data_IF_819448353229
#
_entry.id   IF_819448353229
#
_cell.length_a   1.000
_cell.length_b   1.000
_cell.length_c   1.000
_cell.angle_alpha   90.00
_cell.angle_beta   90.00
_cell.angle_gamma   90.00
#
_symmetry.space_group_name_H-M   'P 1'
#
loop_
_entity.id
_entity.type
_entity.pdbx_description
1 polymer ?
#
# COMPACT_ATOMS: atom_id res chain seq x y z
N UNK A 1 7.20 -13.52 -24.43
CA UNK A 1 7.19 -14.04 -23.19
C UNK A 1 8.47 -13.66 -22.11
N UNK A 2 9.80 -13.91 -22.57
CA UNK A 2 10.69 -13.90 -22.04
C UNK A 2 11.17 -12.36 -21.55
N UNK A 3 10.74 -10.82 -22.03
CA UNK A 3 10.80 -9.77 -21.99
C UNK A 3 10.02 -9.25 -20.81
N UNK A 4 8.97 -10.09 -20.39
CA UNK A 4 8.23 -9.62 -19.36
C UNK A 4 8.39 -10.09 -18.14
N UNK A 5 9.32 -11.73 -17.75
CA UNK A 5 9.78 -11.86 -16.57
C UNK A 5 10.71 -10.89 -16.11
N UNK A 6 11.18 -10.98 -17.48
CA UNK A 6 12.79 -9.74 -16.63
C UNK A 6 12.37 -8.33 -16.27
N UNK A 7 11.01 -7.55 -16.54
CA UNK A 7 10.39 -6.53 -15.94
C UNK A 7 10.29 -7.19 -14.40
N UNK A 8 9.68 -7.85 -14.01
CA UNK A 8 8.79 -8.56 -13.15
C UNK A 8 10.01 -8.40 -11.84
N UNK A 9 11.10 -8.83 -12.02
CA UNK A 9 12.29 -8.75 -11.07
C UNK A 9 13.09 -7.51 -10.21
N UNK A 10 13.02 -6.56 -10.94
CA UNK A 10 13.27 -5.32 -10.72
C UNK A 10 12.44 -4.63 -10.39
N UNK A 11 10.70 -4.62 -11.02
CA UNK A 11 9.56 -4.22 -10.57
C UNK A 11 9.23 -4.63 -8.76
N UNK A 12 9.53 -6.12 -8.65
CA UNK A 12 8.59 -6.46 -7.31
C UNK A 12 10.12 -6.06 -5.91
N UNK A 13 11.23 -6.30 -6.62
CA UNK A 13 12.29 -5.17 -5.94
C UNK A 13 12.29 -3.56 -5.30
N UNK A 14 11.38 -3.70 -6.56
CA UNK A 14 11.21 -1.51 -6.26
C UNK A 14 9.88 -1.65 -5.18
N UNK A 15 9.08 -2.32 -5.16
CA UNK A 15 7.62 -2.86 -4.29
C UNK A 15 8.26 -2.92 -3.16
N UNK A 16 8.98 -4.31 -2.96
CA UNK A 16 9.33 -4.84 -1.57
C UNK A 16 10.34 -3.27 -0.94
N UNK A 17 11.19 -2.78 -1.36
CA UNK A 17 12.19 -1.57 -1.27
C UNK A 17 11.22 -0.48 -0.70
N UNK A 18 10.08 -0.11 -1.33
CA UNK A 18 9.06 0.88 -0.61
C UNK A 18 8.29 0.85 0.61
N UNK A 19 7.77 -0.57 0.28
CA UNK A 19 6.87 -1.16 1.62
C UNK A 19 8.01 -0.96 2.92
N UNK A 20 9.33 -1.61 2.67
CA UNK A 20 10.52 -1.53 3.61
C UNK A 20 11.31 -0.34 3.94
N UNK A 21 11.22 0.71 3.06
CA UNK A 21 11.52 2.35 3.52
C UNK A 21 10.36 2.72 4.10
N UNK A 22 8.65 2.19 4.21
CA UNK A 22 7.92 3.18 5.00
C UNK A 22 7.88 2.74 6.09
N UNK A 23 7.79 1.22 6.12
CA UNK A 23 7.97 0.69 7.33
C UNK A 23 8.78 0.95 8.44
N UNK A 24 10.25 0.43 8.13
CA UNK A 24 11.37 0.66 9.11
C UNK A 24 11.49 2.39 8.79
N UNK A 25 11.35 3.26 7.84
CA UNK A 25 11.47 4.93 7.82
C UNK A 25 10.45 5.38 8.86
N UNK A 26 9.43 4.94 9.09
CA UNK A 26 8.86 5.39 10.83
C UNK A 26 9.17 5.06 11.87
N UNK A 27 10.20 3.99 12.01
CA UNK A 27 11.42 3.95 13.19
C UNK A 27 12.19 4.57 12.95
N UNK A 28 12.77 5.17 12.28
CA UNK A 28 14.23 5.67 11.75
C UNK A 28 14.95 4.88 11.70
N UNK A 29 15.15 4.00 11.09
CA UNK A 29 16.03 2.93 10.99
C UNK A 29 16.32 2.53 9.20
N UNK A 30 17.45 2.91 9.20
CA UNK A 30 17.95 2.50 7.85
C UNK A 30 18.33 0.92 7.73
N UNK A 31 16.94 0.56 7.51
CA UNK A 31 17.29 -1.13 7.24
C UNK A 31 17.66 -1.80 6.03
N UNK A 32 18.47 -0.90 5.24
CA UNK A 32 19.35 -1.77 4.38
C UNK A 32 20.60 -1.77 4.77
N UNK A 33 21.04 -1.11 5.94
CA UNK A 33 21.97 -1.67 6.09
C UNK A 33 22.31 -3.22 6.87
N UNK A 34 20.72 -3.84 7.21
CA UNK A 34 20.77 -4.93 8.10
C UNK A 34 19.85 -6.22 6.99
N UNK A 35 19.59 -5.74 6.24
CA UNK A 35 18.82 -6.66 5.09
C UNK A 35 19.67 -7.23 4.64
N UNK A 36 19.51 -8.94 3.94
CA UNK A 36 20.23 -9.64 2.94
C UNK A 36 18.62 -9.25 1.67
N UNK A 37 19.13 -9.33 0.53
CA UNK A 37 18.41 -9.61 -0.50
C UNK A 37 17.53 -10.61 -0.58
N UNK A 38 17.24 -11.93 0.25
CA UNK A 38 16.61 -12.61 0.34
C UNK A 38 14.96 -11.80 1.17
N UNK A 39 15.33 -11.37 2.30
CA UNK A 39 14.38 -10.66 2.84
C UNK A 39 13.80 -9.98 1.93
N UNK A 40 13.97 -8.75 0.95
CA UNK A 40 13.52 -8.20 -0.10
C UNK A 40 12.70 -8.94 -0.67
N UNK A 41 13.15 -10.12 -1.13
CA UNK A 41 11.84 -10.48 -2.03
C UNK A 41 11.29 -11.06 -1.25
N UNK A 42 11.15 -11.73 0.08
CA UNK A 42 10.04 -12.39 1.32
C UNK A 42 9.30 -11.34 1.20
N UNK A 43 10.07 -9.91 1.84
CA UNK A 43 8.72 -9.06 1.72
C UNK A 43 7.67 -8.38 0.46
N UNK A 44 8.45 -8.95 -0.77
CA UNK A 44 7.44 -8.57 -1.69
C UNK A 44 6.51 -9.30 -2.05
N UNK A 45 6.63 -10.32 -1.44
CA UNK A 45 5.02 -11.39 -1.75
C UNK A 45 4.01 -10.84 -1.77
N UNK A 46 4.00 -10.48 -0.13
CA UNK A 46 2.40 -10.06 0.36
C UNK A 46 2.11 -8.55 -0.71
N UNK A 47 2.78 -7.78 -0.70
CA UNK A 47 1.84 -7.05 -1.78
C UNK A 47 1.55 -6.66 -2.92
N UNK A 48 2.87 -7.97 -3.89
CA UNK A 48 2.76 -8.53 -4.97
C UNK A 48 1.59 -9.28 -4.95
N UNK A 49 0.99 -10.05 -4.01
CA UNK A 49 -0.44 -11.28 -3.98
C UNK A 49 -1.72 -10.12 -3.66
N UNK A 50 -1.84 -9.27 -2.74
CA UNK A 50 -2.35 -8.46 -2.44
C UNK A 50 -3.11 -7.71 -3.98
N UNK A 51 -1.92 -7.08 -4.51
CA UNK A 51 -1.91 -6.03 -5.61
C UNK A 51 -2.36 -7.00 -6.78
N UNK A 52 -1.95 -8.43 -7.01
CA UNK A 52 -2.33 -9.22 -8.15
C UNK A 52 -3.79 -9.59 -8.21
N UNK A 53 -4.34 -9.58 -6.76
CA UNK A 53 -6.01 -9.60 -6.53
C UNK A 53 -7.32 -8.53 -6.93
N UNK A 54 -6.38 -7.18 -6.47
CA UNK A 54 -6.79 -6.05 -7.33
C UNK A 54 -7.19 -5.60 -8.73
N UNK A 55 -5.83 -6.05 -9.08
CA UNK A 55 -5.39 -6.15 -10.83
C UNK A 55 -6.34 -6.88 -10.97
N UNK A 56 -6.97 -8.09 -10.97
CA UNK A 56 -7.60 -9.25 -11.22
C UNK A 56 -9.37 -8.69 -11.46
N UNK A 57 -9.56 -8.57 -9.88
CA UNK A 57 -10.95 -7.55 -9.77
C UNK A 57 -11.59 -6.46 -10.27
N UNK A 58 -10.44 -5.23 -10.70
CA UNK A 58 -10.38 -5.02 -11.57
C UNK A 58 -10.80 -4.96 -12.67
N UNK A 59 -9.73 -5.79 -13.52
CA UNK A 59 -10.37 -6.52 -14.72
C UNK A 59 -11.36 -7.21 -15.23
N UNK A 60 -11.92 -7.59 -14.30
CA UNK A 60 -13.02 -8.46 -13.78
C UNK A 60 -14.38 -7.44 -13.93
N UNK A 61 -14.39 -6.49 -13.08
CA UNK A 61 -15.51 -5.36 -12.85
C UNK A 61 -15.23 -4.39 -13.99
N UNK A 62 -13.85 -4.33 -14.68
CA UNK A 62 -14.39 -3.67 -16.07
C UNK A 62 -14.74 -4.47 -17.06
N UNK A 63 -14.50 -5.75 -17.35
CA UNK A 63 -15.54 -6.16 -18.39
C UNK A 63 -16.96 -6.56 -18.26
N UNK A 64 -16.96 -6.93 -16.75
CA UNK A 64 -18.53 -7.18 -16.51
C UNK A 64 -19.58 -6.12 -16.28
N UNK A 65 -18.84 -4.71 -15.94
CA UNK A 65 -19.32 -3.61 -15.89
C UNK A 65 -19.22 -2.30 -17.04
N UNK A 66 -17.91 -2.17 -16.97
CA UNK A 66 -17.77 -1.25 -17.84
C UNK A 66 -18.13 -1.14 -19.69
N UNK A 67 -17.84 -2.25 -19.79
CA UNK A 67 -17.37 -2.77 -21.42
C UNK A 67 -19.42 -2.68 -21.45
N UNK A 68 -19.86 -3.47 -21.29
CA UNK A 68 -21.71 -3.43 -21.40
C UNK A 68 -22.23 -2.17 -21.34
N UNK A 69 -21.80 -1.17 -20.62
CA UNK A 69 -22.21 0.34 -20.43
C UNK A 69 -21.81 0.97 -21.74
N UNK A 70 -20.52 0.88 -22.50
CA UNK A 70 -20.09 1.75 -23.09
C UNK A 70 -21.09 1.30 -24.42
N UNK A 71 -21.65 -0.40 -24.59
CA UNK A 71 -22.47 -0.44 -26.21
C UNK A 71 -23.76 0.14 -25.60
N UNK A 72 -24.32 0.33 -24.61
CA UNK A 72 -25.21 0.94 -24.77
C UNK A 72 -25.34 2.54 -24.10
N UNK A 73 -24.52 3.07 -24.31
CA UNK A 73 -24.24 4.69 -24.16
C UNK A 73 -24.06 5.07 -25.91
N UNK A 74 -24.45 6.46 -26.09
CA UNK A 74 -23.93 7.09 -27.62
C UNK A 74 -23.10 7.36 -28.16
N UNK A 75 -22.52 7.71 -29.20
CA UNK A 75 -21.18 7.31 -29.78
C UNK A 75 -20.98 9.34 -28.50
N UNK A 76 -19.76 8.99 -28.44
CA UNK A 76 -19.24 9.95 -27.28
C UNK A 76 -19.24 9.93 -25.73
N UNK A 77 -20.47 9.24 -25.41
CA UNK A 77 -20.81 8.73 -23.73
C UNK A 77 -21.99 10.39 -23.61
N UNK A 78 -22.29 11.02 -23.88
CA UNK A 78 -23.46 12.11 -24.09
C UNK A 78 -22.70 13.17 -23.37
N UNK A 79 -21.45 13.67 -23.82
CA UNK A 79 -20.63 14.31 -23.45
C UNK A 79 -20.57 15.60 -23.86
N UNK A 80 -21.39 16.05 -25.08
CA UNK A 80 -21.95 17.26 -25.49
C UNK A 80 -23.53 17.67 -25.23
N UNK A 81 -23.87 17.06 -24.35
CA UNK A 81 -25.44 16.93 -23.65
C UNK A 81 -25.28 18.29 -22.53
N UNK A 82 -26.14 19.45 -22.29
CA UNK A 82 -25.91 20.58 -21.71
C UNK A 82 -26.19 20.11 -19.97
N UNK A 83 -26.32 18.81 -19.75
CA UNK A 83 -26.72 18.34 -18.33
C UNK A 83 -25.13 17.80 -18.07
N UNK A 84 -24.32 16.97 -19.20
CA UNK A 84 -23.24 16.51 -18.91
C UNK A 84 -21.78 17.61 -18.36
N UNK A 85 -22.47 18.68 -19.05
CA UNK A 85 -21.27 20.00 -18.72
C UNK A 85 -21.74 20.09 -17.49
N UNK A 86 -23.10 20.29 -16.63
CA UNK A 86 -22.96 20.79 -15.29
C UNK A 86 -22.41 19.60 -14.64
N UNK A 87 -22.96 18.59 -14.37
CA UNK A 87 -22.34 17.05 -13.95
C UNK A 87 -20.74 17.12 -14.22
N UNK A 88 -20.44 17.38 -14.87
CA UNK A 88 -18.88 17.87 -15.28
C UNK A 88 -18.19 18.60 -14.49
N UNK A 89 -18.69 19.85 -14.70
CA UNK A 89 -18.10 21.07 -13.44
C UNK A 89 -18.34 20.51 -12.44
N UNK A 90 -20.02 19.73 -11.78
CA UNK A 90 -19.98 19.56 -10.39
C UNK A 90 -18.45 18.59 -9.69
N UNK A 91 -18.34 17.06 -10.94
CA UNK A 91 -17.48 16.11 -10.01
C UNK A 91 -15.76 17.25 -10.52
N UNK A 92 -15.56 17.93 -11.05
CA UNK A 92 -14.50 18.87 -11.48
C UNK A 92 -14.33 19.67 -9.87
N UNK A 93 -15.26 20.45 -9.26
CA UNK A 93 -15.35 21.23 -7.97
C UNK A 93 -15.30 19.80 -7.38
N UNK A 94 -15.64 19.15 -7.27
CA UNK A 94 -15.69 18.11 -6.22
C UNK A 94 -14.05 17.37 -5.78
N UNK A 95 -13.71 16.89 -6.83
CA UNK A 95 -12.44 16.59 -7.03
C UNK A 95 -11.02 18.11 -7.04
N UNK A 96 -11.32 19.15 -6.95
CA UNK A 96 -10.66 20.20 -6.29
C UNK A 96 -10.67 20.63 -4.74
N UNK A 97 -12.46 19.93 -4.11
CA UNK A 97 -11.96 20.49 -3.20
C UNK A 97 -10.89 19.23 -2.18
N UNK A 98 -11.84 18.29 -2.93
CA UNK A 98 -10.92 16.73 -2.14
C UNK A 98 -9.54 16.89 -2.20
N UNK A 99 -9.06 17.05 -3.29
CA UNK A 99 -7.41 18.04 -3.11
C UNK A 99 -7.03 18.51 -2.58
N UNK A 100 -7.89 19.48 -2.35
CA UNK A 100 -7.32 20.76 -1.72
C UNK A 100 -7.54 20.07 0.46
N UNK A 101 -8.48 19.32 0.52
CA UNK A 101 -8.39 18.81 1.91
C UNK A 101 -7.56 18.04 2.14
N UNK A 102 -7.26 17.24 0.89
CA UNK A 102 -6.42 16.43 1.42
C UNK A 102 -4.76 16.73 1.00
N UNK A 103 -4.86 17.99 0.70
CA UNK A 103 -3.22 18.79 0.86
C UNK A 103 -3.02 19.19 2.28
N UNK A 104 -4.84 20.17 2.79
CA UNK A 104 -4.32 20.29 3.55
C UNK A 104 -3.88 19.44 5.00
N UNK A 105 -4.19 18.36 5.00
CA UNK A 105 -4.72 16.98 5.73
C UNK A 105 -2.92 16.17 5.80
N UNK A 106 -2.00 16.59 4.72
CA UNK A 106 -0.76 15.85 4.35
C UNK A 106 -0.13 17.04 4.93
N UNK A 107 -0.36 18.26 5.35
CA UNK A 107 0.54 19.54 5.62
C UNK A 107 0.46 19.30 7.17
N UNK A 108 -0.65 19.80 7.32
CA UNK A 108 -0.89 20.31 8.82
C UNK A 108 -1.44 18.72 9.71
N UNK A 109 -1.36 17.63 9.48
CA UNK A 109 -2.14 16.76 10.34
C UNK A 109 -0.91 15.58 10.18
N UNK A 110 -0.60 15.31 11.73
CA UNK A 110 0.47 14.35 12.27
C UNK A 110 -0.26 13.25 12.48
N UNK A 111 -0.80 11.66 10.90
CA UNK A 111 -1.18 11.20 11.27
C UNK A 111 -1.58 9.89 10.54
N UNK A 112 -1.47 8.62 11.22
CA UNK A 112 -0.77 7.29 10.82
C UNK A 112 -1.10 6.81 9.39
N UNK A 113 -1.83 7.89 8.60
CA UNK A 113 -2.47 7.67 7.00
C UNK A 113 -1.56 8.74 6.75
N UNK A 114 -0.85 9.94 6.55
CA UNK A 114 -0.08 10.64 6.29
C UNK A 114 0.42 10.00 4.84
N UNK A 115 1.24 9.36 4.72
CA UNK A 115 1.74 8.93 3.74
C UNK A 115 1.10 8.14 2.05
N UNK A 116 0.13 7.44 2.86
CA UNK A 116 -1.51 6.88 2.34
C UNK A 116 -1.77 8.17 1.78
N UNK A 117 -2.36 8.86 2.22
CA UNK A 117 -3.01 10.39 1.70
C UNK A 117 -1.79 11.06 0.36
N UNK A 118 -0.72 10.96 1.07
CA UNK A 118 0.20 11.47 -0.26
C UNK A 118 0.37 10.26 -1.50
N UNK A 119 0.33 9.27 -1.11
CA UNK A 119 0.18 8.05 -2.21
C UNK A 119 -1.50 8.02 -2.90
N UNK A 120 -2.43 8.14 -2.63
CA UNK A 120 -3.84 9.16 -2.88
C UNK A 120 -3.57 9.90 -4.34
N UNK A 121 -3.12 11.20 -3.67
CA UNK A 121 -2.99 12.51 -4.65
C UNK A 121 -1.74 12.06 -5.96
N UNK A 122 -0.60 11.35 -4.85
CA UNK A 122 0.81 10.99 -6.02
C UNK A 122 0.08 10.48 -7.62
N UNK A 123 -1.02 9.27 -7.06
CA UNK A 123 -1.73 8.48 -7.97
C UNK A 123 -3.18 9.20 -8.77
N UNK A 124 -3.49 10.21 -8.45
CA UNK A 124 -5.10 10.87 -9.15
C UNK A 124 -3.82 11.73 -10.45
N UNK A 125 -2.36 12.40 -10.16
CA UNK A 125 -1.45 13.09 -10.69
C UNK A 125 -1.07 12.35 -11.82
N UNK A 126 -0.31 11.45 -11.06
CA UNK A 126 -0.15 10.29 -12.23
C UNK A 126 -1.00 9.70 -13.40
N UNK A 127 -2.22 9.22 -13.05
CA UNK A 127 -3.06 9.07 -13.80
C UNK A 127 -3.44 10.24 -14.89
N UNK A 128 -3.70 11.06 -14.63
CA UNK A 128 -3.70 12.59 -15.39
C UNK A 128 -2.69 12.57 -16.91
N UNK A 129 -1.31 12.23 -15.91
CA UNK A 129 -0.01 12.42 -16.97
C UNK A 129 0.33 10.62 -17.94
N UNK A 130 -0.42 9.45 -16.72
CA UNK A 130 -0.51 8.59 -17.94
C UNK A 130 -1.07 8.63 -18.78
N UNK A 131 -2.21 9.10 -18.94
CA UNK A 131 -3.35 9.02 -19.61
C UNK A 131 -3.58 8.10 -20.24
N UNK A 132 -3.74 7.87 -21.51
CA UNK A 132 -3.91 6.28 -22.40
C UNK A 132 -2.90 5.08 -22.59
N UNK A 133 -1.62 5.23 -21.49
CA UNK A 133 -0.80 4.52 -21.72
C UNK A 133 -0.09 4.48 -22.86
N UNK A 134 0.21 5.15 -23.71
CA UNK A 134 0.27 4.86 -25.05
C UNK A 134 1.83 4.17 -25.07
N UNK A 135 2.33 4.75 -24.47
CA UNK A 135 3.83 3.97 -23.99
C UNK A 135 4.04 2.11 -24.42
N UNK A 136 2.97 1.78 -23.77
CA UNK A 136 2.66 0.10 -23.03
C UNK A 136 1.82 -0.03 -24.49
N UNK A 137 0.98 0.46 -25.58
CA UNK A 137 1.00 0.31 -26.45
C UNK A 137 1.02 -1.26 -27.16
N UNK A 138 2.60 -1.09 -27.52
CA UNK A 138 3.35 -2.26 -28.20
C UNK A 138 2.70 -3.43 -27.52
N UNK A 139 2.72 -3.50 -26.09
CA UNK A 139 2.60 -4.67 -25.49
C UNK A 139 1.24 -5.19 -25.12
N UNK A 140 0.48 -4.20 -24.85
CA UNK A 140 -1.18 -4.60 -24.59
C UNK A 140 -1.63 -3.54 -25.34
N UNK A 141 -2.27 -4.10 -26.60
CA UNK A 141 -2.95 -3.41 -27.41
C UNK A 141 -4.57 -3.05 -27.54
N UNK A 142 -5.14 -3.84 -26.34
CA UNK A 142 -6.34 -3.19 -25.76
C UNK A 142 -6.24 -1.87 -25.17
N UNK A 143 -7.12 -1.02 -25.09
CA UNK A 143 -6.78 0.03 -24.28
C UNK A 143 -7.26 0.17 -23.05
N UNK A 144 -8.53 -0.27 -22.78
CA UNK A 144 -8.90 -0.58 -21.58
C UNK A 144 -7.97 -1.37 -20.42
N UNK A 145 -7.82 -2.68 -21.24
CA UNK A 145 -6.73 -3.60 -20.36
C UNK A 145 -5.26 -2.78 -19.99
N UNK A 146 -5.09 -2.32 -21.18
CA UNK A 146 -3.66 -1.20 -21.21
C UNK A 146 -3.49 -0.30 -19.67
N UNK A 147 -4.74 0.73 -19.67
CA UNK A 147 -4.82 1.43 -18.74
C UNK A 147 -4.96 1.01 -17.06
N UNK A 148 -5.52 -0.21 -17.26
CA UNK A 148 -6.30 -0.64 -15.64
C UNK A 148 -4.77 -1.26 -15.16
N UNK A 149 -4.12 -1.97 -16.35
CA UNK A 149 -2.80 -2.79 -15.81
C UNK A 149 -1.81 -1.97 -15.29
N UNK A 150 -1.85 -0.70 -16.34
CA UNK A 150 -0.78 0.22 -16.25
C UNK A 150 -0.52 1.28 -14.70
N UNK A 151 -1.93 1.79 -14.45
CA UNK A 151 -2.33 2.13 -13.43
C UNK A 151 -2.69 1.17 -11.96
N UNK A 152 -2.79 0.18 -12.50
CA UNK A 152 -2.45 -0.43 -11.15
C UNK A 152 -1.36 -1.04 -10.47
N UNK A 153 -0.38 -1.11 -11.79
CA UNK A 153 1.33 -0.77 -11.48
C UNK A 153 1.90 -0.09 -10.79
N UNK A 154 1.57 1.18 -11.32
CA UNK A 154 1.31 2.50 -10.52
C UNK A 154 1.02 2.11 -9.09
N UNK A 155 -0.32 2.44 -8.67
CA UNK A 155 -0.68 2.25 -7.76
C UNK A 155 -0.30 1.85 -6.44
N UNK A 156 0.81 0.02 -7.30
CA UNK A 156 1.58 -0.62 -5.97
C UNK A 156 2.34 -0.06 -5.53
N UNK A 157 3.26 0.29 -6.69
CA UNK A 157 4.28 1.26 -6.42
C UNK A 157 4.33 2.14 -5.18
N UNK A 158 3.40 3.20 -5.68
CA UNK A 158 3.23 4.17 -4.67
C UNK A 158 2.58 3.99 -3.08
N UNK A 159 1.55 2.94 -3.58
CA UNK A 159 0.40 2.62 -2.36
C UNK A 159 1.53 1.73 -1.13
N UNK A 160 2.86 0.42 -2.13
CA UNK A 160 3.53 0.54 -0.90
C UNK A 160 4.29 0.75 0.12
N UNK A 161 5.10 2.24 -0.06
CA UNK A 161 5.68 3.06 0.75
C UNK A 161 4.69 3.34 1.95
N UNK A 162 3.35 3.72 1.80
CA UNK A 162 2.30 4.21 2.26
C UNK A 162 1.62 3.01 3.57
N UNK A 163 1.67 1.83 2.83
CA UNK A 163 1.34 0.73 3.72
C UNK A 163 2.28 0.21 4.49
N UNK A 164 3.53 0.25 3.99
CA UNK A 164 4.59 -0.45 5.00
C UNK A 164 4.59 0.98 6.46
N UNK A 165 4.09 2.08 5.73
CA UNK A 165 4.00 2.94 7.24
C UNK A 165 2.72 2.97 8.04
N UNK A 166 1.80 2.42 7.60
CA UNK A 166 0.46 2.42 8.23
C UNK A 166 1.03 1.16 9.28
N UNK A 167 1.58 -0.35 8.16
CA UNK A 167 1.34 -1.51 9.26
C UNK A 167 2.71 -0.86 10.34
N UNK A 168 3.50 -0.36 10.25
CA UNK A 168 4.75 0.33 11.27
C UNK A 168 4.00 1.09 12.51
N UNK A 169 2.85 2.22 12.20
CA UNK A 169 2.01 2.68 13.08
C UNK A 169 0.81 1.70 13.97
N UNK A 170 0.53 0.76 12.88
CA UNK A 170 -0.20 -0.60 14.07
C UNK A 170 0.84 -1.18 15.35
N UNK A 171 2.32 -1.35 14.34
CA UNK A 171 2.59 -2.11 15.52
C UNK A 171 3.24 -1.17 16.78
N UNK A 172 3.54 -0.18 16.20
CA UNK A 172 3.81 0.84 17.64
C UNK A 172 2.91 0.77 18.90
N UNK A 173 1.27 0.67 18.13
CA UNK A 173 0.28 0.48 19.27
C UNK A 173 -0.08 -0.89 19.48
N UNK A 174 0.78 -2.12 18.80
CA UNK A 174 0.12 -3.42 19.63
C UNK A 174 0.54 -3.13 20.90
N UNK A 175 -0.83 -4.23 21.67
CA UNK A 175 -0.47 -4.66 22.99
C UNK A 175 -0.48 -6.04 22.63
N UNK A 176 0.44 -6.68 22.12
CA UNK A 176 1.31 -7.60 22.23
C UNK A 176 2.13 -7.97 23.70
N UNK A 177 2.26 -8.91 24.11
CA UNK A 177 3.43 -9.49 25.03
C UNK A 177 4.02 -10.32 24.35
N UNK A 178 5.45 -10.41 24.39
CA UNK A 178 6.57 -10.54 23.82
C UNK A 178 7.58 -11.30 25.04
N UNK A 179 7.88 -12.71 24.98
CA UNK A 179 8.48 -13.44 25.59
C UNK A 179 10.12 -13.93 24.86
N UNK A 180 11.00 -13.60 25.63
CA UNK A 180 12.55 -13.54 24.91
C UNK A 180 13.11 -14.22 25.51
N UNK A 181 13.77 -15.68 25.25
CA UNK A 181 14.58 -16.30 25.90
C UNK A 181 13.92 -16.72 27.62
N UNK A 182 12.31 -16.88 27.54
CA UNK A 182 11.53 -16.96 28.46
C UNK A 182 11.48 -15.89 29.58
N UNK A 183 12.12 -14.83 29.08
CA UNK A 183 11.58 -13.35 30.07
C UNK A 183 10.80 -12.90 29.53
N UNK A 184 9.83 -12.34 30.40
CA UNK A 184 8.91 -10.57 29.55
C UNK A 184 9.47 -9.79 29.05
N UNK A 185 9.42 -9.69 27.92
CA UNK A 185 9.96 -8.30 27.20
C UNK A 185 8.87 -7.03 27.58
N UNK A 186 9.24 -5.98 27.83
CA UNK A 186 8.05 -4.65 27.59
C UNK A 186 8.38 -4.04 26.47
N UNK A 187 8.94 -4.37 25.61
CA UNK A 187 9.38 -3.75 24.39
C UNK A 187 8.16 -4.71 23.40
N UNK A 188 7.96 -3.91 22.22
CA UNK A 188 7.37 -4.83 20.77
C UNK A 188 7.55 -5.27 19.86
N UNK A 189 7.43 -6.41 19.56
CA UNK A 189 8.37 -6.94 18.51
C UNK A 189 7.67 -6.09 17.10
N UNK A 190 9.07 -5.73 16.50
CA UNK A 190 8.91 -5.27 15.21
C UNK A 190 9.17 -6.02 13.65
N UNK A 191 10.18 -6.88 14.19
CA UNK A 191 10.49 -8.05 13.10
C UNK A 191 11.75 -8.79 13.04
N UNK A 192 12.37 -9.24 12.26
CA UNK A 192 13.47 -9.30 11.83
C UNK A 192 13.95 -8.95 10.44
N UNK A 193 15.27 -8.30 10.79
CA UNK A 193 16.08 -7.60 9.55
C UNK A 193 17.41 -8.34 9.29
N UNK A 194 17.87 -9.37 8.80
CA UNK A 194 19.03 -9.92 8.26
C UNK A 194 19.17 -10.87 9.54
N UNK A 195 19.99 -10.66 10.05
CA UNK A 195 20.57 -11.42 11.80
C UNK A 195 19.65 -10.29 13.07
N UNK A 196 19.47 -9.67 12.41
CA UNK A 196 18.74 -8.51 13.98
C UNK A 196 17.38 -9.06 14.05
N UNK A 197 17.08 -9.09 15.27
CA UNK A 197 15.58 -8.86 15.93
C UNK A 197 15.64 -7.39 16.32
N UNK A 198 14.49 -6.57 16.08
CA UNK A 198 13.85 -5.23 16.36
C UNK A 198 12.95 -5.13 17.20
N UNK A 199 13.10 -4.62 18.18
CA UNK A 199 12.09 -4.36 19.39
C UNK A 199 11.95 -2.63 19.49
N UNK A 200 10.57 -2.19 19.96
CA UNK A 200 9.96 -1.13 19.94
C UNK A 200 9.76 -0.82 21.27
N UNK A 201 10.69 -0.05 21.93
CA UNK A 201 10.42 0.36 23.30
C UNK A 201 9.92 2.10 23.22
N UNK A 202 8.54 1.86 23.90
CA UNK A 202 7.52 2.86 23.81
C UNK A 202 7.50 3.53 24.72
N UNK A 203 8.39 3.34 25.57
CA UNK A 203 8.39 4.77 26.78
C UNK A 203 9.81 5.41 26.66
N UNK A 204 10.36 4.68 25.95
CA UNK A 204 11.51 5.54 25.08
C UNK A 204 11.50 6.62 23.44
N UNK A 205 10.86 5.80 23.07
CA UNK A 205 10.22 5.97 21.60
C UNK A 205 11.79 5.47 20.98
N UNK A 206 12.32 4.46 21.48
CA UNK A 206 13.58 3.84 20.60
C UNK A 206 13.47 2.23 20.52
N UNK A 207 14.38 2.50 19.64
CA UNK A 207 14.47 0.84 18.51
C UNK A 207 15.68 0.18 19.16
N UNK A 208 15.22 -1.15 19.89
CA UNK A 208 16.33 -2.10 20.78
C UNK A 208 16.44 -2.80 19.19
N UNK A 209 18.35 -3.27 18.93
CA UNK A 209 18.31 -4.59 18.38
C UNK A 209 18.93 -5.47 18.82
N UNK A 210 18.66 -6.70 18.47
CA UNK A 210 19.12 -8.10 19.64
C UNK A 210 19.95 -8.66 18.28
N UNK A 211 21.20 -9.37 17.80
CA UNK A 211 21.94 -10.50 17.44
C UNK A 211 21.11 -11.62 17.40
N UNK A 212 20.94 -12.20 16.35
CA UNK A 212 19.95 -13.66 16.05
C UNK A 212 20.47 -14.74 17.40
N UNK A 213 21.90 -14.73 17.46
CA UNK A 213 22.38 -15.74 18.10
C UNK A 213 22.21 -15.68 20.04
N UNK A 214 21.80 -14.64 20.00
CA UNK A 214 21.29 -14.13 21.51
C UNK A 214 20.36 -14.30 21.87
N UNK A 215 19.00 -14.77 20.71
CA UNK A 215 17.69 -14.98 20.48
C UNK A 215 17.47 -16.36 20.72
N UNK A 216 17.46 -17.12 21.79
CA UNK A 216 17.00 -18.68 21.36
C UNK A 216 15.21 -19.34 21.06
N UNK A 217 14.91 -18.28 21.87
CA UNK A 217 13.25 -18.65 22.06
C UNK A 217 12.78 -17.05 21.81
N UNK A 218 11.68 -17.53 21.48
CA UNK A 218 10.23 -15.97 20.85
C UNK A 218 8.86 -16.62 21.45
N UNK A 219 8.74 -15.57 22.49
CA UNK A 219 7.00 -16.63 22.12
C UNK A 219 6.19 -15.06 22.07
N UNK A 220 5.28 -15.12 21.33
CA UNK A 220 4.42 -14.19 21.23
C UNK A 220 2.85 -14.57 21.38
N UNK A 221 2.39 -13.35 22.36
CA UNK A 221 0.95 -13.76 22.33
C UNK A 221 -0.04 -12.94 21.37
N UNK A 222 -0.76 -13.49 20.73
CA UNK A 222 -2.07 -13.01 19.82
C UNK A 222 -3.01 -12.24 20.38
N UNK A 223 -2.94 -11.02 20.05
CA UNK A 223 -4.11 -10.65 21.25
C UNK A 223 -5.64 -10.69 20.77
N UNK A 224 -6.86 -12.03 21.37
CA UNK A 224 -7.68 -12.31 21.02
C UNK A 224 -8.73 -11.39 19.70
N UNK A 225 -8.54 -11.68 18.71
CA UNK A 225 -9.46 -10.93 18.06
C UNK A 225 -10.98 -10.40 18.68
N UNK A 226 -10.73 -9.03 18.52
CA UNK A 226 -12.16 -8.47 18.97
C UNK A 226 -13.17 -9.15 17.81
N UNK A 227 -14.52 -9.35 17.86
CA UNK A 227 -15.46 -8.99 16.86
C UNK A 227 -15.78 -7.50 16.52
N UNK A 228 -15.90 -7.51 15.17
CA UNK A 228 -16.14 -5.86 14.51
C UNK A 228 -17.18 -5.19 14.95
N UNK A 229 -18.61 -6.27 15.30
CA UNK A 229 -19.45 -5.56 16.06
C UNK A 229 -19.77 -6.43 17.36
N UNK A 230 -18.74 -5.69 18.47
CA UNK A 230 -19.34 -6.05 19.74
C UNK A 230 -20.97 -6.04 20.48
N UNK A 231 -21.32 -6.86 20.21
CA UNK A 231 -23.21 -6.71 20.09
C UNK A 231 -22.88 -7.18 22.45
N UNK A 232 -22.26 -7.28 22.90
CA UNK A 232 -22.07 -8.00 24.28
C UNK A 232 -22.72 -6.51 25.05
N UNK A 233 -22.10 -5.30 24.52
CA UNK A 233 -22.31 -3.94 24.76
C UNK A 233 -24.24 -4.03 25.08
N UNK A 234 -24.85 -4.96 24.33
CA UNK A 234 -26.55 -4.13 24.02
C UNK A 234 -27.36 -5.08 24.88
N UNK A 235 -26.28 -6.30 25.43
CA UNK A 235 -27.35 -7.37 26.74
C UNK A 235 -26.85 -6.54 28.00
#
# INVERSE_FOLDING_TARGET
MPKIATLLAPYSLAVSLLYLSGFWGTFNVNVLEYIALSDVVKNAIVPLLYSSFFILAGITTGNVFILPIEKIMPPGGGADLPEAKYIRWFFNLMALLIFVVALYQIFFEVGNYRWFKVACLAFILLILFVGEASFAEQYIKQKHLRVIVVNSLTAILLFSFGWGAINAQEAKSSEQTLKINNVISKHIYLGWAGDYLFLWNKKEESVVTMFKSTVKQIERSIPKEKPIIDLSKYK
#
